data_IF_272041419260
#
_entry.id   IF_272041419260
#
_cell.length_a   1.000
_cell.length_b   1.000
_cell.length_c   1.000
_cell.angle_alpha   90.00
_cell.angle_beta   90.00
_cell.angle_gamma   90.00
#
_symmetry.space_group_name_H-M   'P 1'
#
loop_
_entity.id
_entity.type
_entity.pdbx_description
1 polymer ?
#
# COMPACT_ATOMS: atom_id res chain seq x y z
N UNK A 1 17.95 8.91 1.68
CA UNK A 1 17.28 8.51 2.55
C UNK A 1 15.39 8.23 2.67
N UNK A 2 15.12 7.25 3.02
CA UNK A 2 13.77 7.25 3.37
C UNK A 2 13.15 8.07 4.38
N UNK A 3 11.96 8.41 3.52
CA UNK A 3 11.41 9.82 4.46
C UNK A 3 9.54 9.40 4.22
N UNK A 4 8.67 9.12 5.57
CA UNK A 4 7.71 8.81 5.44
C UNK A 4 6.88 10.08 5.08
N UNK A 5 7.20 11.53 4.54
CA UNK A 5 6.34 13.01 4.51
C UNK A 5 6.76 12.57 2.99
N UNK A 6 8.02 12.43 2.30
CA UNK A 6 7.76 11.95 1.01
C UNK A 6 7.28 11.39 0.31
N UNK A 7 7.23 10.04 1.18
CA UNK A 7 6.00 9.03 0.90
C UNK A 7 4.80 9.44 0.74
N UNK A 8 4.16 10.29 2.12
CA UNK A 8 2.85 10.85 2.00
C UNK A 8 2.69 11.50 0.50
N UNK A 9 3.54 12.47 0.05
CA UNK A 9 3.32 13.34 -0.79
C UNK A 9 2.95 12.56 -2.20
N UNK A 10 3.86 11.38 -2.30
CA UNK A 10 3.73 10.26 -3.40
C UNK A 10 2.65 9.70 -3.28
N UNK A 11 2.18 9.50 -1.84
CA UNK A 11 0.39 8.82 -2.00
C UNK A 11 -0.43 9.60 -2.31
N UNK A 12 -0.38 11.05 -2.04
CA UNK A 12 -1.44 12.21 -2.65
C UNK A 12 -1.60 12.49 -4.25
N UNK A 13 -0.05 12.09 -4.40
CA UNK A 13 -0.24 12.27 -5.91
C UNK A 13 -0.67 11.38 -7.24
N UNK A 14 -0.80 9.89 -6.33
CA UNK A 14 -1.16 8.98 -6.93
C UNK A 14 -3.09 8.86 -6.45
N UNK A 15 -3.34 9.26 -5.57
CA UNK A 15 -4.98 9.48 -5.17
C UNK A 15 -5.98 9.23 -6.46
N UNK A 16 -7.06 8.61 -7.00
CA UNK A 16 -7.85 8.48 -7.72
C UNK A 16 -7.30 7.92 -9.37
N UNK A 17 -6.33 7.26 -8.95
CA UNK A 17 -5.43 6.24 -10.21
C UNK A 17 -6.39 4.91 -10.32
N UNK A 18 -6.21 4.44 -11.15
CA UNK A 18 -7.25 3.30 -11.40
C UNK A 18 -6.80 2.42 -11.01
N UNK A 19 -7.82 1.15 -10.57
CA UNK A 19 -7.31 -0.27 -10.14
C UNK A 19 -6.67 -0.79 -11.34
N UNK A 20 -5.70 -1.51 -11.64
CA UNK A 20 -5.63 -2.67 -12.46
C UNK A 20 -4.39 -3.58 -12.15
N UNK A 21 -5.66 -4.95 -12.30
CA UNK A 21 -4.87 -5.85 -12.23
C UNK A 21 -3.82 -6.38 -12.53
N UNK A 22 -3.15 -6.42 -11.93
CA UNK A 22 -1.45 -6.50 -11.49
C UNK A 22 -0.43 -5.47 -12.02
N UNK A 23 -1.55 -4.38 -12.04
CA UNK A 23 -1.05 -2.75 -12.20
C UNK A 23 0.22 -2.33 -11.22
N UNK A 24 1.28 -1.79 -11.91
CA UNK A 24 2.33 -1.14 -11.12
C UNK A 24 2.77 0.10 -11.39
N UNK A 25 2.15 0.69 -12.44
CA UNK A 25 2.93 1.85 -12.62
C UNK A 25 1.29 3.33 -12.41
N UNK A 26 1.56 4.21 -12.96
CA UNK A 26 0.84 5.55 -12.38
C UNK A 26 -0.95 5.50 -13.76
N UNK A 27 -0.54 4.47 -14.81
CA UNK A 27 -1.68 4.22 -16.09
C UNK A 27 -2.54 2.96 -14.70
N UNK A 28 -2.22 2.35 -14.14
CA UNK A 28 -3.01 1.72 -12.81
C UNK A 28 -2.47 0.72 -12.03
N UNK A 29 -3.03 0.72 -10.77
CA UNK A 29 -2.22 0.30 -9.79
C UNK A 29 -3.06 -1.01 -9.09
N UNK A 30 -2.84 -2.02 -8.76
CA UNK A 30 -3.27 -2.79 -7.68
C UNK A 30 -3.07 -2.72 -6.08
N UNK A 31 -3.14 -3.21 -5.52
CA UNK A 31 -2.87 -2.92 -3.68
C UNK A 31 -1.66 -2.85 -3.50
N UNK A 32 -0.96 -3.77 -4.10
CA UNK A 32 0.44 -3.62 -3.48
C UNK A 32 1.42 -2.93 -4.69
N UNK A 33 0.65 -2.91 -5.79
CA UNK A 33 1.51 -1.75 -6.61
C UNK A 33 1.65 -0.37 -6.27
N UNK A 34 0.50 -0.04 -5.58
CA UNK A 34 0.22 1.29 -5.31
C UNK A 34 1.30 1.65 -4.13
N UNK A 35 1.23 0.55 -2.70
CA UNK A 35 2.28 0.96 -1.70
C UNK A 35 4.42 0.37 -2.16
N UNK A 36 4.17 -0.22 -2.97
CA UNK A 36 5.31 -0.91 -3.88
C UNK A 36 6.01 0.69 -4.35
N UNK A 37 4.79 1.69 -5.54
CA UNK A 37 5.50 2.55 -6.10
C UNK A 37 5.63 3.66 -5.21
N UNK A 38 5.16 4.20 -3.78
CA UNK A 38 5.24 4.85 -2.91
C UNK A 38 6.54 4.83 -2.06
N UNK A 39 6.69 3.20 -2.01
CA UNK A 39 7.68 3.17 -0.75
C UNK A 39 9.28 2.72 -2.18
N UNK A 40 9.19 2.63 -3.08
CA UNK A 40 10.70 2.91 -4.24
C UNK A 40 10.72 4.32 -4.82
N UNK A 41 9.47 5.13 -4.12
CA UNK A 41 10.16 6.58 -4.45
C UNK A 41 10.52 7.23 -3.87
N UNK A 42 10.40 6.69 -2.47
CA UNK A 42 10.93 7.34 -1.21
C UNK A 42 11.82 6.75 -0.71
N UNK A 43 12.40 5.96 -1.49
CA UNK A 43 14.06 5.09 -1.40
C UNK A 43 13.47 3.60 0.00
N UNK A 44 12.51 3.45 0.51
CA UNK A 44 11.92 2.39 1.31
C UNK A 44 12.50 1.35 0.80
N UNK A 45 12.66 1.10 -0.57
CA UNK A 45 12.64 -0.05 -1.26
C UNK A 45 13.29 0.33 -2.60
N UNK A 46 14.08 -0.75 -2.70
CA UNK A 46 14.87 -0.87 -4.13
C UNK A 46 13.79 -0.41 -5.53
N UNK A 47 14.91 0.16 -6.18
CA UNK A 47 14.21 0.68 -7.69
C UNK A 47 13.51 -0.97 -8.43
N UNK A 48 14.33 -1.72 -8.10
CA UNK A 48 14.10 -3.32 -9.03
C UNK A 48 13.84 -4.22 -7.41
N UNK A 49 13.12 -5.17 -8.59
CA UNK A 49 12.44 -5.97 -7.89
C UNK A 49 10.85 -5.71 -8.00
N UNK A 50 9.95 -7.10 -7.77
CA UNK A 50 8.74 -6.98 -7.59
C UNK A 50 8.11 -7.76 -6.20
N UNK A 51 6.87 -7.21 -5.70
CA UNK A 51 7.02 -7.19 -4.54
C UNK A 51 5.10 -7.60 -4.14
N UNK A 52 4.83 -8.39 -3.89
CA UNK A 52 3.34 -8.98 -3.74
C UNK A 52 2.97 -8.69 -2.07
N UNK A 53 1.70 -8.50 -1.85
CA UNK A 53 1.26 -8.23 -0.50
C UNK A 53 1.98 -8.86 0.90
N UNK A 54 1.92 -10.27 0.60
CA UNK A 54 2.70 -11.26 1.28
C UNK A 54 4.10 -10.85 1.39
N UNK A 55 5.06 -10.56 0.53
CA UNK A 55 5.78 -10.37 0.32
C UNK A 55 6.91 -9.00 1.35
N UNK A 56 5.80 -8.08 1.18
CA UNK A 56 6.12 -6.45 1.94
C UNK A 56 5.47 -7.24 3.54
N UNK A 57 4.66 -7.80 3.99
CA UNK A 57 4.72 -8.42 4.92
C UNK A 57 5.80 -9.60 5.71
N UNK A 58 5.83 -10.36 4.85
CA UNK A 58 7.30 -10.85 5.52
C UNK A 58 8.34 -10.22 5.70
N UNK A 59 8.68 -8.56 4.68
CA UNK A 59 9.83 -8.26 4.57
C UNK A 59 9.56 -7.34 6.58
N UNK A 60 8.60 -6.94 6.89
CA UNK A 60 8.56 -6.15 7.97
C UNK A 60 7.38 -6.28 9.30
N UNK A 61 6.56 -7.93 9.09
CA UNK A 61 6.61 -8.10 9.84
C UNK A 61 7.03 -8.38 11.63
N UNK A 62 8.31 -7.74 11.22
CA UNK A 62 8.93 -8.02 12.78
C UNK A 62 8.73 -6.21 13.63
N UNK A 63 8.21 -5.91 12.60
CA UNK A 63 7.81 -4.18 12.60
C UNK A 63 6.40 -3.82 12.98
N UNK A 64 5.93 -4.85 13.76
CA UNK A 64 4.32 -4.90 14.07
C UNK A 64 4.42 -3.96 15.17
N UNK A 65 3.21 -2.52 14.61
CA UNK A 65 3.01 -1.62 15.87
C UNK A 65 1.41 -2.10 15.98
N UNK A 66 1.27 -1.48 17.44
CA UNK A 66 -0.19 -1.19 18.05
C UNK A 66 -0.40 0.67 17.96
N UNK A 67 0.27 1.50 17.27
CA UNK A 67 -0.11 2.57 16.65
C UNK A 67 0.20 2.92 15.85
N UNK A 68 -0.79 2.73 14.62
CA UNK A 68 -0.73 3.44 13.45
C UNK A 68 -0.58 4.63 13.50
N UNK A 69 0.36 5.51 12.64
CA UNK A 69 0.75 6.51 12.16
C UNK A 69 1.17 6.60 10.63
N UNK A 70 1.49 7.92 10.53
CA UNK A 70 1.90 8.19 9.18
C UNK A 70 3.33 6.66 8.63
N UNK A 71 3.20 6.46 7.36
CA UNK A 71 4.01 5.84 7.03
C UNK A 71 3.93 4.27 7.26
N UNK A 72 2.85 3.33 7.67
CA UNK A 72 2.77 2.43 8.33
C UNK A 72 2.01 1.90 7.43
N UNK A 73 1.83 0.47 7.66
CA UNK A 73 1.88 -0.12 6.30
C UNK A 73 0.37 -1.39 6.96
N UNK A 74 -0.59 -1.28 6.61
CA UNK A 74 -1.69 -2.00 7.03
C UNK A 74 -2.23 -3.46 6.11
N UNK A 75 -1.92 -4.64 6.65
CA UNK A 75 -2.26 -5.73 6.14
C UNK A 75 -3.11 -6.14 6.53
N UNK A 76 -4.07 -6.85 5.77
CA UNK A 76 -5.39 -8.05 5.74
C UNK A 76 -5.18 -9.39 5.46
N UNK A 77 -5.67 -10.46 5.42
CA UNK A 77 -5.00 -11.85 6.08
C UNK A 77 -6.38 -12.70 5.46
N UNK A 78 -5.77 -13.68 4.76
CA UNK A 78 -6.73 -14.81 4.00
C UNK A 78 -5.78 -16.16 4.29
N UNK A 79 -6.24 -16.85 4.93
CA UNK A 79 -5.49 -18.38 5.12
C UNK A 79 -4.21 -17.89 5.89
N UNK A 80 -4.09 -17.14 6.82
CA UNK A 80 -2.32 -17.07 7.16
C UNK A 80 -1.24 -16.51 6.23
N UNK A 81 -2.33 -15.81 4.79
CA UNK A 81 -1.09 -14.79 4.12
C UNK A 81 -2.04 -13.89 3.89
N UNK A 82 -0.90 -12.53 3.84
CA UNK A 82 -1.39 -11.06 3.69
C UNK A 82 -1.89 -10.84 2.00
N UNK A 83 -3.32 -10.82 1.86
CA UNK A 83 -4.06 -10.73 0.31
C UNK A 83 -4.03 -9.38 -0.09
N UNK A 84 -4.06 -8.23 1.22
CA UNK A 84 -4.49 -6.65 1.19
C UNK A 84 -3.21 -6.12 1.91
N UNK A 85 -3.03 -4.72 1.17
CA UNK A 85 -1.94 -4.00 2.05
C UNK A 85 -2.66 -2.63 1.67
N UNK A 86 -2.51 -1.82 2.69
CA UNK A 86 -3.01 -0.28 2.50
C UNK A 86 -1.54 0.70 3.09
N UNK A 87 -1.48 2.12 2.40
CA UNK A 87 -0.47 3.17 3.04
C UNK A 87 -1.32 3.77 4.23
N UNK A 88 -0.72 3.78 5.05
CA UNK A 88 -1.27 4.57 6.39
C UNK A 88 -0.77 6.17 6.17
N UNK A 89 -2.00 6.94 6.19
CA UNK A 89 -1.21 8.66 5.65
C UNK A 89 -2.03 9.07 7.02
N UNK A 90 -2.18 8.74 8.45
CA UNK A 90 -2.11 9.02 9.37
C UNK A 90 -2.63 7.66 10.19
N UNK A 91 -2.83 7.70 11.85
CA UNK A 91 -3.17 7.06 12.72
C UNK A 91 -4.69 6.33 12.23
N UNK A 92 -5.69 6.66 11.56
CA UNK A 92 -6.72 6.60 11.55
C UNK A 92 -7.40 6.07 10.09
N UNK A 93 -6.61 7.01 9.18
CA UNK A 93 -6.72 6.54 7.74
C UNK A 93 -5.83 5.81 6.56
N UNK A 94 -6.23 5.28 5.61
CA UNK A 94 -5.62 4.44 4.75
C UNK A 94 -5.51 4.93 3.34
N UNK A 95 -4.29 5.16 2.65
CA UNK A 95 -4.88 5.27 1.31
C UNK A 95 -4.48 3.76 0.65
N UNK A 96 -5.45 3.36 -0.47
CA UNK A 96 -5.21 2.26 -0.95
C UNK A 96 -5.70 1.72 -2.07
N UNK A 97 -5.45 0.78 -3.20
CA UNK A 97 -5.95 0.64 -4.32
C UNK A 97 -7.05 -0.35 -4.24
N UNK A 98 -8.92 -0.42 -4.16
CA UNK A 98 -9.25 -0.78 -3.70
C UNK A 98 -10.96 -0.91 -4.80
N UNK A 99 -11.54 -1.65 -4.46
CA UNK A 99 -12.80 -1.72 -5.41
C UNK A 99 -12.71 -2.90 -6.82
N UNK A 100 -11.70 -3.09 -6.98
CA UNK A 100 -10.99 -4.01 -8.29
C UNK A 100 -10.82 -5.59 -7.50
N UNK A 101 -10.42 -6.22 -8.99
CA UNK A 101 -10.40 -7.68 -8.29
C UNK A 101 -9.67 -8.15 -10.19
N UNK A 102 -9.72 -9.49 -10.35
CA UNK A 102 -9.00 -10.29 -11.36
C UNK A 102 -9.65 -9.68 -12.70
N UNK A 103 -10.86 -8.91 -12.55
CA UNK A 103 -11.90 -8.79 -13.65
C UNK A 103 -11.27 -6.96 -14.27
N UNK A 104 -10.98 -6.41 -13.10
CA UNK A 104 -10.50 -4.90 -13.62
C UNK A 104 -8.83 -4.85 -14.27
N UNK A 105 -9.20 -5.05 -15.42
CA UNK A 105 -8.24 -4.72 -16.54
C UNK A 105 -7.76 -3.81 -17.32
N UNK A 106 -8.62 -2.70 -17.11
CA UNK A 106 -8.05 -1.78 -17.58
C UNK A 106 -8.95 -0.54 -17.32
N UNK A 107 -9.07 1.00 -17.55
CA UNK A 107 -9.59 1.93 -16.70
C UNK A 107 -11.16 1.93 -17.56
N UNK A 108 -11.66 1.58 -18.09
CA UNK A 108 -12.92 1.29 -18.28
C UNK A 108 -13.77 0.28 -17.27
N UNK A 109 -12.90 -0.96 -16.88
CA UNK A 109 -13.41 -1.92 -15.87
C UNK A 109 -13.53 -1.00 -14.87
N UNK A 110 -12.18 -0.37 -14.09
CA UNK A 110 -12.03 0.28 -13.54
C UNK A 110 -13.48 1.44 -13.11
N UNK A 111 -13.61 2.09 -13.80
CA UNK A 111 -14.91 2.85 -13.58
C UNK A 111 -16.16 2.12 -13.43
N UNK A 112 -16.21 1.33 -14.09
CA UNK A 112 -17.59 0.24 -13.70
C UNK A 112 -17.62 -0.27 -12.51
N UNK A 113 -16.47 -0.57 -12.02
CA UNK A 113 -16.71 -1.18 -10.56
C UNK A 113 -15.99 -0.02 -9.50
N UNK A 114 -16.35 1.02 -9.59
CA UNK A 114 -15.62 1.92 -9.11
C UNK A 114 -13.93 1.57 -8.40
N UNK A 115 -13.53 1.27 -9.00
CA UNK A 115 -12.03 0.71 -8.41
C UNK A 115 -11.12 1.88 -8.44
N UNK A 116 -10.35 2.62 -8.05
CA UNK A 116 -9.49 3.05 -7.83
C UNK A 116 -8.66 3.55 -6.60
N UNK A 117 -7.41 4.45 -6.79
CA UNK A 117 -6.52 4.56 -5.02
C UNK A 117 -7.32 5.70 -4.89
N UNK A 118 -7.81 5.23 -3.45
CA UNK A 118 -8.82 6.16 -2.32
C UNK A 118 -8.66 6.53 -1.12
N UNK A 119 -8.57 6.91 -0.17
CA UNK A 119 -8.78 7.48 1.17
C UNK A 119 -9.57 6.99 1.66
N UNK A 120 -9.52 6.03 2.87
CA UNK A 120 -10.77 6.11 3.60
C UNK A 120 -10.03 5.39 5.23
N UNK A 121 -11.53 5.87 6.12
CA UNK A 121 -11.00 5.13 7.61
C UNK A 121 -10.28 3.65 7.31
N UNK A 122 -9.16 3.36 7.92
CA UNK A 122 -8.67 2.19 8.18
C UNK A 122 -9.66 0.88 8.28
N UNK A 123 -9.78 0.07 7.37
CA UNK A 123 -10.53 -1.05 7.68
C UNK A 123 -10.43 -1.75 9.01
N UNK A 124 -11.29 -2.43 10.46
CA UNK A 124 -11.45 -3.15 10.73
C UNK A 124 -10.27 -4.61 10.21
N UNK A 125 -9.37 -5.31 11.16
CA UNK A 125 -8.77 -6.28 11.27
C UNK A 125 -7.38 -6.14 10.46
N UNK A 126 -7.09 -5.32 10.65
CA UNK A 126 -5.73 -4.94 10.03
C UNK A 126 -4.62 -5.21 10.97
N UNK A 127 -3.37 -6.16 10.54
CA UNK A 127 -2.28 -6.03 11.01
C UNK A 127 -1.35 -4.86 10.63
N UNK A 128 -0.57 -4.31 11.50
CA UNK A 128 0.26 -2.79 10.97
C UNK A 128 1.58 -2.94 11.59
N UNK A 129 2.12 -2.20 10.40
CA UNK A 129 3.63 -2.10 10.27
C UNK A 129 4.14 -0.93 10.25
N UNK A 130 5.41 -0.66 11.02
CA UNK A 130 6.20 0.59 10.64
C UNK A 130 7.33 0.24 9.74
N UNK A 131 7.43 0.34 8.53
CA UNK A 131 8.73 0.36 7.98
C UNK A 131 9.90 1.14 8.36
N UNK A 132 9.31 2.21 8.70
CA UNK A 132 10.49 3.43 8.98
C UNK A 132 10.97 3.17 10.62
N UNK A 133 10.79 1.91 11.37
CA UNK A 133 11.12 1.96 12.91
C UNK A 133 12.68 1.11 12.34
N UNK A 134 12.20 0.56 11.70
CA UNK A 134 14.03 -0.47 11.43
C UNK A 134 15.08 0.10 11.11
N UNK A 135 14.93 1.37 10.46
CA UNK A 135 15.46 2.75 10.72
C UNK A 135 16.47 3.22 11.58
N UNK A 136 15.52 2.67 12.38
CA UNK A 136 16.00 3.69 14.00
C UNK A 136 16.58 2.62 15.04
N UNK A 137 16.50 1.32 14.66
CA UNK A 137 17.46 0.27 15.22
C UNK A 137 18.82 0.81 15.94
N UNK A 138 19.23 1.02 17.00
CA UNK A 138 20.37 0.77 17.01
C UNK A 138 21.08 -0.07 17.24
#
# INVERSE_FOLDING_TARGET
MPDRFLALEVAWSLHGTPYIWGGDDPSGLDCSGLVIEILKSDGTLPRRGDWTANDLWVKWREARTERPDLGCLAFWFRGGRATHVEFCIDGDHTIGASGGGRRTINAQSAAEQNAYVKVRPRKPGAVVVDPYSLDRAP
#
